data_IF_349188068700
#
_entry.id   IF_349188068700
#
_cell.length_a   1.000
_cell.length_b   1.000
_cell.length_c   1.000
_cell.angle_alpha   90.00
_cell.angle_beta   90.00
_cell.angle_gamma   90.00
#
_symmetry.space_group_name_H-M   'P 1'
#
loop_
_entity.id
_entity.type
_entity.pdbx_description
1 polymer ?
#
# COMPACT_ATOMS: atom_id res chain seq x y z
N UNK A 1 2.70 22.41 -8.62
CA UNK A 1 1.73 22.68 -8.04
C UNK A 1 1.67 21.83 -6.21
N UNK A 2 1.42 23.38 -5.16
CA UNK A 2 1.31 22.72 -3.84
C UNK A 2 0.60 21.54 -4.19
N UNK A 3 0.31 20.28 -3.68
CA UNK A 3 -0.50 19.10 -3.31
C UNK A 3 -1.38 19.24 -2.02
N UNK A 4 -2.62 18.93 -2.02
CA UNK A 4 -3.48 19.56 -0.55
C UNK A 4 -2.90 18.34 0.61
N UNK A 5 -3.63 18.85 1.61
CA UNK A 5 -2.94 17.68 3.18
C UNK A 5 -3.34 16.98 2.84
N UNK A 6 -4.30 16.36 2.57
CA UNK A 6 -5.00 15.33 2.19
C UNK A 6 -4.55 14.65 1.39
N UNK A 7 -4.38 15.01 -0.12
CA UNK A 7 -3.30 14.10 -1.21
C UNK A 7 -2.22 13.70 -0.85
N UNK A 8 -1.22 14.55 -0.30
CA UNK A 8 0.05 14.31 0.42
C UNK A 8 -0.02 13.06 1.29
N UNK A 9 -1.21 12.98 2.30
CA UNK A 9 -1.31 11.99 2.86
C UNK A 9 -1.62 10.20 2.20
N UNK A 10 -2.30 11.08 1.54
CA UNK A 10 -2.70 9.26 0.45
C UNK A 10 -1.51 8.70 -0.56
N UNK A 11 -0.56 9.87 -0.77
CA UNK A 11 0.26 9.82 -1.90
C UNK A 11 1.60 9.04 -0.67
N UNK A 12 1.72 9.81 0.49
CA UNK A 12 2.50 8.90 1.16
C UNK A 12 2.21 7.73 1.80
N UNK A 13 1.27 7.46 1.97
CA UNK A 13 0.80 6.18 2.52
C UNK A 13 0.73 5.11 1.43
N UNK A 14 0.53 5.42 0.35
CA UNK A 14 0.82 4.69 -1.25
C UNK A 14 1.69 4.01 -1.61
N UNK A 15 2.75 5.39 -0.97
CA UNK A 15 4.58 5.22 -1.12
C UNK A 15 5.00 4.25 -0.29
N UNK A 16 4.60 4.60 0.92
CA UNK A 16 4.97 3.49 2.12
C UNK A 16 4.26 1.75 1.44
N UNK A 17 3.21 1.66 1.24
CA UNK A 17 2.64 0.28 1.06
C UNK A 17 3.32 -0.40 -0.17
N UNK A 18 3.96 0.66 -1.38
CA UNK A 18 4.21 0.09 -2.40
C UNK A 18 5.88 -0.53 -1.66
N UNK A 19 6.49 0.15 -1.16
CA UNK A 19 7.58 0.22 -0.22
C UNK A 19 7.70 -1.61 0.30
N UNK A 20 6.61 -2.03 1.24
CA UNK A 20 6.29 -2.60 1.70
C UNK A 20 6.28 -3.91 0.66
N UNK A 21 5.61 -4.14 -0.43
CA UNK A 21 5.38 -4.68 -1.05
C UNK A 21 7.20 -5.17 -1.82
N UNK A 22 7.98 -4.31 -2.31
CA UNK A 22 9.28 -4.75 -2.66
C UNK A 22 9.77 -5.04 -1.41
N UNK A 23 10.00 -4.65 -0.36
CA UNK A 23 10.88 -5.83 0.39
C UNK A 23 10.12 -6.46 0.72
N UNK A 24 8.92 -7.47 0.97
CA UNK A 24 8.32 -8.78 0.92
C UNK A 24 8.88 -9.37 -0.26
N UNK A 25 8.94 -9.24 -1.69
CA UNK A 25 9.58 -9.43 -2.71
C UNK A 25 10.66 -9.90 -2.31
N UNK A 26 11.67 -8.80 -2.15
CA UNK A 26 13.33 -8.96 -1.91
C UNK A 26 13.43 -10.49 -0.92
N UNK A 27 12.22 -9.96 0.17
CA UNK A 27 12.86 -11.22 1.49
C UNK A 27 12.02 -13.02 0.54
N UNK A 28 11.05 -12.68 -0.16
CA UNK A 28 10.74 -14.09 -0.81
C UNK A 28 12.08 -14.69 -2.30
N UNK A 29 12.30 -13.49 -3.03
CA UNK A 29 13.84 -13.61 -3.27
C UNK A 29 14.95 -14.53 -2.91
N UNK A 30 14.98 -13.87 -1.39
CA UNK A 30 16.31 -14.02 -0.53
C UNK A 30 15.81 -15.80 0.14
N UNK A 31 14.74 -16.11 0.46
CA UNK A 31 13.97 -17.30 0.70
C UNK A 31 14.23 -18.41 -0.21
N UNK A 32 13.83 -17.96 -2.12
CA UNK A 32 13.87 -18.84 -2.45
C UNK A 32 15.60 -19.58 -2.96
N UNK A 33 16.41 -18.69 -2.82
CA UNK A 33 17.60 -18.55 -2.85
C UNK A 33 18.17 -19.94 -1.78
N UNK A 34 17.96 -19.83 -0.53
CA UNK A 34 18.40 -20.17 0.33
C UNK A 34 17.54 -21.84 0.51
N UNK A 35 16.56 -21.64 -0.68
CA UNK A 35 15.59 -23.00 -0.45
C UNK A 35 14.89 -23.22 1.21
N UNK A 36 14.73 -22.32 1.81
CA UNK A 36 13.71 -22.57 2.85
C UNK A 36 12.73 -22.10 2.66
N UNK A 37 11.84 -23.45 2.76
CA UNK A 37 10.49 -23.39 2.82
C UNK A 37 9.47 -22.92 3.73
N UNK A 38 9.88 -22.66 4.65
CA UNK A 38 9.23 -21.86 5.74
C UNK A 38 9.28 -20.47 5.69
N UNK A 39 10.54 -19.98 5.18
CA UNK A 39 10.96 -18.44 4.57
C UNK A 39 10.12 -18.40 3.51
N UNK A 40 10.09 -19.17 2.85
CA UNK A 40 9.21 -19.01 1.90
C UNK A 40 8.17 -18.53 1.76
N UNK A 41 6.94 -19.11 2.63
CA UNK A 41 5.57 -19.53 3.09
C UNK A 41 5.32 -17.60 3.65
N UNK A 42 6.52 -17.43 4.25
CA UNK A 42 6.39 -16.53 5.37
C UNK A 42 6.44 -15.47 4.99
N UNK A 43 7.50 -15.38 3.48
CA UNK A 43 7.40 -14.39 2.68
C UNK A 43 6.32 -13.72 1.74
N UNK A 44 5.69 -15.43 1.09
CA UNK A 44 4.48 -15.04 -0.39
C UNK A 44 3.61 -14.42 1.17
N UNK A 45 2.75 -15.37 1.96
CA UNK A 45 2.27 -14.49 3.04
C UNK A 45 2.33 -13.12 3.38
N UNK A 46 3.75 -12.57 3.54
CA UNK A 46 3.82 -11.10 3.75
C UNK A 46 3.92 -10.71 2.68
N UNK A 47 4.06 -10.94 1.38
CA UNK A 47 3.61 -10.39 0.31
C UNK A 47 2.12 -10.01 -0.53
N UNK A 48 1.25 -11.21 -0.28
CA UNK A 48 0.14 -10.91 -0.24
C UNK A 48 -0.70 -10.03 0.71
N UNK A 49 -0.47 -10.19 1.76
CA UNK A 49 -0.85 -8.80 2.94
C UNK A 49 -0.50 -7.55 2.31
N UNK A 50 0.74 -7.22 1.90
CA UNK A 50 0.92 -6.03 1.13
C UNK A 50 0.02 -5.57 0.32
N UNK A 51 0.16 -6.64 -0.75
CA UNK A 51 -0.38 -6.66 -2.38
C UNK A 51 -2.12 -6.40 -1.76
N UNK A 52 -3.07 -6.43 -0.74
CA UNK A 52 -4.32 -6.65 -0.21
C UNK A 52 -4.07 -5.22 0.54
N UNK A 53 -3.05 -4.80 1.02
CA UNK A 53 -3.22 -3.49 1.88
C UNK A 53 -3.30 -1.90 0.89
N UNK A 54 -2.69 -2.54 -0.11
CA UNK A 54 -2.34 -1.35 -1.24
C UNK A 54 -3.57 -1.56 -2.21
N UNK A 55 -4.49 -2.66 -2.34
CA UNK A 55 -5.17 -2.52 -3.60
C UNK A 55 -6.47 -1.29 -3.38
N UNK A 56 -6.32 -0.70 -4.44
CA UNK A 56 -7.94 0.19 -4.35
C UNK A 56 -9.71 -0.42 -4.22
N UNK A 57 -9.64 -1.69 -4.56
CA UNK A 57 -10.79 -2.39 -4.61
C UNK A 57 -10.64 -3.31 -2.98
N UNK A 58 -9.72 -3.03 -1.84
CA UNK A 58 -9.88 -3.53 -0.62
C UNK A 58 -8.97 -2.35 0.28
N UNK A 59 -7.73 -2.58 0.42
CA UNK A 59 -7.22 -2.28 1.80
C UNK A 59 -7.11 -0.81 1.81
N UNK A 60 -7.14 -0.01 0.64
CA UNK A 60 -7.46 1.77 0.34
C UNK A 60 -8.50 1.83 -0.08
N UNK A 61 -9.44 0.88 -0.26
CA UNK A 61 -10.81 1.71 -0.84
C UNK A 61 -11.40 2.68 -0.18
N UNK A 62 -12.20 3.51 -0.78
CA UNK A 62 -13.13 4.69 -0.40
C UNK A 62 -11.81 5.82 0.32
N UNK A 63 -10.78 6.02 0.65
CA UNK A 63 -9.71 7.03 0.32
C UNK A 63 -9.44 7.65 -0.18
N UNK A 64 -9.98 7.52 -2.10
CA UNK A 64 -9.91 8.61 -3.14
C UNK A 64 -11.82 9.08 -2.92
N UNK A 65 -12.61 8.29 -2.40
CA UNK A 65 -13.91 8.48 -2.39
C UNK A 65 -14.36 9.80 -1.06
N UNK A 66 -13.51 9.17 -0.03
CA UNK A 66 -12.97 10.29 0.69
C UNK A 66 -12.59 11.39 0.58
N UNK A 67 -11.52 11.40 0.06
CA UNK A 67 -11.11 12.37 -0.94
C UNK A 67 -11.76 13.45 -2.00
N UNK A 68 -12.59 12.95 -2.59
CA UNK A 68 -13.72 13.42 -3.55
C UNK A 68 -14.91 14.48 -2.97
N UNK A 69 -15.36 13.68 -1.65
CA UNK A 69 -16.10 14.50 -0.93
C UNK A 69 -15.53 15.47 -0.22
N UNK A 70 -14.24 15.85 0.59
CA UNK A 70 -13.81 16.64 0.58
C UNK A 70 -13.66 17.94 -0.20
N UNK A 71 -13.31 17.92 -1.59
CA UNK A 71 -13.24 18.59 -2.43
C UNK A 71 -14.43 18.63 -3.15
N UNK A 72 -15.25 17.94 -3.31
CA UNK A 72 -16.99 18.94 -3.30
C UNK A 72 -17.22 19.93 -2.09
N UNK A 73 -16.90 19.67 -1.15
CA UNK A 73 -17.29 20.42 0.12
C UNK A 73 -16.35 21.27 0.61
N UNK A 74 -15.38 21.62 -0.19
CA UNK A 74 -14.20 22.44 0.49
C UNK A 74 -14.35 23.79 0.88
N UNK A 75 -15.79 24.16 -0.01
CA UNK A 75 -16.54 26.00 0.63
C UNK A 75 -17.04 25.67 1.40
N UNK A 76 -17.71 24.58 2.31
CA UNK A 76 -18.61 24.11 3.54
C UNK A 76 -17.90 23.45 4.67
N UNK A 77 -16.34 23.76 4.66
CA UNK A 77 -15.94 23.46 6.21
C UNK A 77 -14.88 24.73 6.53
#
# INVERSE_FOLDING_TARGET
MLLMPFDQAIWALEGRLETFIHEAKADLEAAQVDEDAQAIELARAKEDLMFRARSSNGGMKGLHDLWNYFKENEDAL
#
